data_IF_804226455182
#
_entry.id   IF_804226455182
#
_cell.length_a   1.000
_cell.length_b   1.000
_cell.length_c   1.000
_cell.angle_alpha   90.00
_cell.angle_beta   90.00
_cell.angle_gamma   90.00
#
_symmetry.space_group_name_H-M   'P 1'
#
loop_
_entity.id
_entity.type
_entity.pdbx_description
1 polymer ?
#
# COMPACT_ATOMS: atom_id res chain seq x y z
N UNK A 1 -21.80 92.76 -50.54
CA UNK A 1 -21.34 92.74 -49.02
C UNK A 1 -22.18 91.15 -49.02
N UNK A 2 -20.65 90.86 -48.06
CA UNK A 2 -20.21 88.85 -48.64
C UNK A 2 -20.20 88.31 -47.11
N UNK A 3 -21.32 87.37 -47.48
CA UNK A 3 -21.62 86.45 -45.99
C UNK A 3 -20.24 85.84 -45.96
N UNK A 4 -19.69 85.50 -44.88
CA UNK A 4 -18.84 84.56 -44.81
C UNK A 4 -19.48 83.16 -44.02
N UNK A 5 -19.07 81.52 -44.30
CA UNK A 5 -19.94 81.20 -43.66
C UNK A 5 -18.96 80.23 -42.54
N UNK A 6 -19.50 79.65 -41.56
CA UNK A 6 -18.78 78.85 -40.11
C UNK A 6 -18.75 77.77 -40.53
N UNK A 7 -17.56 77.20 -41.00
CA UNK A 7 -17.16 75.70 -40.80
C UNK A 7 -17.45 75.14 -39.46
N UNK A 8 -18.32 74.28 -39.50
CA UNK A 8 -18.65 73.84 -37.81
C UNK A 8 -17.82 72.63 -37.84
N UNK A 9 -16.63 72.20 -37.07
CA UNK A 9 -15.84 70.95 -37.24
C UNK A 9 -16.18 70.00 -36.02
N UNK A 10 -16.73 69.06 -36.38
CA UNK A 10 -16.95 67.83 -36.19
C UNK A 10 -16.15 66.91 -35.19
N UNK A 11 -15.53 67.33 -33.96
CA UNK A 11 -14.64 66.16 -33.56
C UNK A 11 -15.38 64.59 -32.75
N UNK A 12 -15.35 63.54 -33.64
CA UNK A 12 -15.24 62.51 -33.42
C UNK A 12 -14.77 61.97 -31.99
N UNK A 13 -15.02 62.13 -31.22
CA UNK A 13 -14.25 60.72 -29.90
C UNK A 13 -14.51 59.67 -30.21
N UNK A 14 -13.38 59.27 -30.81
CA UNK A 14 -13.88 57.30 -30.75
C UNK A 14 -13.44 57.11 -29.28
N UNK A 15 -14.27 55.97 -28.40
CA UNK A 15 -13.76 56.32 -27.03
C UNK A 15 -13.66 54.11 -27.20
N UNK A 16 -12.04 54.09 -27.08
CA UNK A 16 -12.06 53.04 -27.44
C UNK A 16 -12.04 52.06 -26.01
N UNK A 17 -13.21 51.17 -25.78
CA UNK A 17 -13.38 50.17 -24.81
C UNK A 17 -12.15 49.12 -24.52
N UNK A 18 -11.13 49.26 -23.92
CA UNK A 18 -10.01 47.78 -23.87
C UNK A 18 -10.88 47.17 -22.66
N UNK A 19 -11.44 46.06 -23.25
CA UNK A 19 -11.98 45.10 -22.42
C UNK A 19 -10.70 43.96 -22.22
N UNK A 20 -10.64 44.66 -20.58
CA UNK A 20 -9.50 43.71 -19.67
C UNK A 20 -10.31 42.29 -19.61
N UNK A 21 -9.65 41.36 -20.19
CA UNK A 21 -9.70 39.67 -19.68
C UNK A 21 -9.25 39.67 -18.53
N UNK A 22 -9.90 40.18 -17.54
CA UNK A 22 -9.55 39.15 -16.29
C UNK A 22 -9.90 37.79 -16.46
N UNK A 23 -8.81 37.11 -16.71
CA UNK A 23 -8.48 35.59 -16.91
C UNK A 23 -8.80 35.01 -14.93
N UNK A 24 -10.38 34.83 -14.97
CA UNK A 24 -10.58 34.01 -13.38
C UNK A 24 -9.94 33.11 -13.39
N UNK A 25 -8.75 32.82 -13.00
CA UNK A 25 -7.98 31.72 -12.87
C UNK A 25 -8.58 30.93 -11.61
N UNK A 26 -9.56 30.03 -11.98
CA UNK A 26 -10.54 28.85 -11.05
C UNK A 26 -9.03 27.98 -10.40
N UNK A 27 -9.06 28.29 -8.92
CA UNK A 27 -7.80 27.01 -8.21
C UNK A 27 -8.31 25.76 -8.82
N UNK A 28 -7.18 25.50 -9.25
CA UNK A 28 -7.37 24.17 -9.50
C UNK A 28 -8.14 23.04 -8.22
N UNK A 29 -8.85 22.63 -8.38
CA UNK A 29 -8.92 21.43 -7.85
C UNK A 29 -7.85 20.56 -7.30
N UNK A 30 -7.30 20.45 -6.30
CA UNK A 30 -6.06 19.56 -6.06
C UNK A 30 -6.62 18.19 -6.59
N UNK A 31 -5.78 17.82 -7.71
CA UNK A 31 -5.69 16.26 -7.39
C UNK A 31 -5.65 15.18 -6.24
N UNK A 32 -6.47 14.32 -6.18
CA UNK A 32 -6.65 13.22 -4.97
C UNK A 32 -6.33 12.08 -5.33
N UNK A 33 -5.85 11.18 -4.95
CA UNK A 33 -6.37 9.67 -4.81
C UNK A 33 -5.90 9.33 -3.76
N UNK A 34 -7.16 8.03 -3.25
CA UNK A 34 -7.39 7.08 -2.50
C UNK A 34 -6.47 5.59 -2.66
N UNK A 35 -5.62 5.99 -1.56
CA UNK A 35 -5.25 4.81 -1.08
C UNK A 35 -6.28 3.82 -0.02
N UNK A 36 -5.89 2.58 -0.61
CA UNK A 36 -6.93 1.62 0.55
C UNK A 36 -5.78 0.46 0.91
N UNK A 37 -5.71 0.01 2.12
CA UNK A 37 -5.33 -1.06 2.49
C UNK A 37 -6.02 -1.83 3.82
N UNK A 38 -5.68 -2.82 3.84
CA UNK A 38 -6.10 -3.45 5.94
C UNK A 38 -4.92 -2.97 6.58
N UNK A 39 -5.03 -3.25 8.01
CA UNK A 39 -4.15 -2.36 8.99
C UNK A 39 -3.13 -3.77 9.36
N UNK A 40 -1.93 -3.58 8.71
CA UNK A 40 -0.57 -4.25 8.44
C UNK A 40 0.49 -3.41 9.08
N UNK A 41 0.29 -2.66 10.07
CA UNK A 41 1.69 -2.40 10.69
C UNK A 41 2.86 -2.94 10.84
N UNK A 42 3.91 -2.46 10.68
CA UNK A 42 4.12 -0.89 9.88
C UNK A 42 4.01 -0.59 8.82
N UNK A 43 4.12 -1.52 8.06
CA UNK A 43 3.40 -0.94 6.61
C UNK A 43 2.41 -0.13 6.29
N UNK A 44 1.01 -0.37 6.90
CA UNK A 44 -0.13 0.04 6.71
C UNK A 44 -0.95 0.21 8.06
N UNK A 45 -0.67 1.64 8.77
CA UNK A 45 -1.40 1.25 10.08
C UNK A 45 -2.85 2.32 9.68
N UNK A 46 -3.32 2.73 11.11
CA UNK A 46 -4.47 3.46 11.27
C UNK A 46 -4.36 4.62 10.62
N UNK A 47 -5.46 5.60 9.82
CA UNK A 47 -5.63 6.77 9.10
C UNK A 47 -4.78 7.80 9.54
N UNK A 48 -5.64 8.09 10.55
CA UNK A 48 -5.42 8.97 11.58
C UNK A 48 -4.36 9.22 12.46
N UNK A 49 -3.55 8.39 12.55
CA UNK A 49 -2.28 8.01 13.26
C UNK A 49 -1.41 8.89 13.35
N UNK A 50 -0.34 9.24 14.26
CA UNK A 50 1.32 9.90 13.99
C UNK A 50 2.02 8.92 13.12
N UNK A 51 1.39 8.05 12.87
CA UNK A 51 1.92 6.92 12.25
C UNK A 51 1.59 5.55 11.13
N UNK A 52 1.22 6.55 10.14
CA UNK A 52 0.14 5.68 9.53
C UNK A 52 0.81 4.95 8.53
N UNK A 53 1.63 4.49 8.68
CA UNK A 53 2.35 3.48 8.06
C UNK A 53 3.45 3.77 7.02
N UNK A 54 4.28 2.81 6.99
CA UNK A 54 5.65 2.82 5.46
C UNK A 54 5.31 3.54 4.53
N UNK A 55 4.31 2.73 3.76
CA UNK A 55 3.99 3.43 2.65
C UNK A 55 2.79 4.15 2.61
N UNK A 56 1.62 4.78 3.40
CA UNK A 56 1.68 5.89 3.20
C UNK A 56 2.31 7.18 3.75
N UNK A 57 3.53 7.07 4.64
CA UNK A 57 4.28 8.17 4.73
C UNK A 57 4.84 8.48 2.74
N UNK A 58 5.31 7.63 2.39
CA UNK A 58 6.21 7.27 0.93
C UNK A 58 5.39 7.99 -0.05
N UNK A 59 3.86 7.42 0.12
CA UNK A 59 2.95 7.98 -1.02
C UNK A 59 2.54 9.69 -0.64
N UNK A 60 2.39 10.02 0.33
CA UNK A 60 2.36 11.44 0.35
C UNK A 60 3.45 12.09 -0.21
N UNK A 61 4.61 11.94 0.76
CA UNK A 61 5.56 12.48 0.24
C UNK A 61 5.94 12.45 -1.32
N UNK A 62 5.58 11.48 -2.08
CA UNK A 62 6.13 11.26 -3.56
C UNK A 62 4.99 12.17 -4.65
N UNK A 63 3.74 11.86 -3.76
CA UNK A 63 2.62 12.97 -4.56
C UNK A 63 2.57 13.94 -4.42
N UNK A 64 2.91 14.71 -3.12
CA UNK A 64 2.51 16.33 -2.63
C UNK A 64 3.62 16.81 -3.72
N UNK A 65 4.95 16.11 -4.08
CA UNK A 65 5.57 16.69 -5.21
C UNK A 65 5.28 17.30 -6.17
N UNK A 66 4.06 16.52 -7.04
CA UNK A 66 3.26 16.40 -8.63
C UNK A 66 2.10 17.40 -8.00
N UNK A 67 1.81 18.22 -6.88
CA UNK A 67 0.52 19.08 -6.20
C UNK A 67 -0.62 17.78 -5.91
N UNK A 68 -0.18 16.48 -5.83
CA UNK A 68 -1.44 15.05 -5.63
C UNK A 68 -1.44 14.87 -3.97
N UNK A 69 -2.88 15.34 -3.51
CA UNK A 69 -3.17 14.59 -2.39
C UNK A 69 -3.71 13.41 -2.31
N UNK A 70 -3.41 12.82 -0.88
CA UNK A 70 -3.43 11.41 -0.62
C UNK A 70 -4.14 11.08 0.40
N UNK A 71 -5.43 10.64 0.19
CA UNK A 71 -6.28 10.30 1.44
C UNK A 71 -6.09 8.88 1.31
N UNK A 72 -6.14 8.55 2.39
CA UNK A 72 -6.27 6.65 3.32
C UNK A 72 -7.07 6.39 3.93
N UNK A 73 -7.59 4.84 3.34
CA UNK A 73 -8.86 4.04 4.47
C UNK A 73 -8.31 2.76 4.54
N UNK A 74 -8.57 2.73 5.69
CA UNK A 74 -8.33 0.67 5.95
C UNK A 74 -9.78 0.04 5.38
N UNK A 75 -9.69 -1.01 5.02
CA UNK A 75 -10.67 -2.10 5.19
C UNK A 75 -10.08 -3.50 4.43
N UNK A 76 -10.91 -4.37 5.03
CA UNK A 76 -10.51 -5.82 4.91
C UNK A 76 -9.62 -6.00 3.53
N UNK A 77 -8.74 -6.57 3.58
CA UNK A 77 -7.60 -6.92 1.98
C UNK A 77 -8.23 -7.38 1.01
N UNK A 78 -9.18 -8.52 1.25
CA UNK A 78 -9.67 -9.00 -0.03
C UNK A 78 -10.74 -7.76 -0.80
N UNK A 79 -11.04 -6.97 0.29
CA UNK A 79 -11.92 -5.70 -0.62
C UNK A 79 -11.70 -4.84 -0.73
N UNK A 80 -10.20 -4.64 -0.41
CA UNK A 80 -9.09 -3.65 -0.95
C UNK A 80 -9.22 -3.75 -2.05
N UNK A 81 -8.64 -4.80 -2.53
CA UNK A 81 -8.25 -5.99 -4.27
C UNK A 81 -9.59 -5.07 -4.79
N UNK A 82 -10.48 -5.98 -4.26
CA UNK A 82 -11.93 -6.02 -5.40
C UNK A 82 -12.68 -5.04 -5.90
N UNK A 83 -12.62 -4.11 -4.84
CA UNK A 83 -13.31 -2.31 -4.93
C UNK A 83 -11.87 -1.41 -5.81
N UNK A 84 -10.54 -1.84 -5.31
CA UNK A 84 -9.85 -0.78 -6.11
C UNK A 84 -9.70 -1.51 -7.71
N UNK A 85 -9.92 -2.77 -8.15
CA UNK A 85 -10.04 -3.69 -9.86
C UNK A 85 -11.08 -2.78 -10.05
N UNK A 86 -12.21 -2.76 -9.31
CA UNK A 86 -13.75 -2.06 -10.13
C UNK A 86 -13.55 -0.83 -10.12
N UNK A 87 -12.19 -0.13 -9.58
CA UNK A 87 -12.16 1.40 -9.89
C UNK A 87 -12.84 2.59 -9.01
N UNK A 88 -13.32 1.74 -7.71
CA UNK A 88 -13.65 2.53 -6.62
C UNK A 88 -13.25 2.97 -6.20
N UNK A 89 -11.50 3.07 -5.82
CA UNK A 89 -10.54 3.64 -5.13
C UNK A 89 -9.24 3.27 -6.48
N UNK A 90 -8.29 4.37 -6.61
CA UNK A 90 -6.56 4.51 -7.18
C UNK A 90 -6.15 4.09 -7.38
N UNK A 91 -5.89 3.18 -5.63
CA UNK A 91 -4.88 1.90 -5.16
C UNK A 91 -4.66 1.51 -4.02
N UNK A 92 -4.05 0.49 -3.79
CA UNK A 92 -4.07 -0.61 -2.94
C UNK A 92 -2.49 -0.31 -2.63
N UNK A 93 -2.26 -0.42 -1.27
CA UNK A 93 -1.20 -0.17 -0.51
C UNK A 93 -0.53 -1.38 0.05
N UNK A 94 0.85 -1.58 -0.28
CA UNK A 94 1.39 -3.07 0.35
C UNK A 94 1.12 -4.42 -0.17
N UNK A 95 0.91 -4.12 -1.61
CA UNK A 95 0.52 -5.23 -2.51
C UNK A 95 1.74 -5.93 -3.03
N UNK A 96 2.01 -7.42 -2.98
CA UNK A 96 2.74 -7.93 -3.88
C UNK A 96 2.23 -8.24 -5.16
N UNK A 97 2.78 -8.70 -6.57
CA UNK A 97 2.18 -9.13 -7.74
C UNK A 97 1.52 -9.88 -7.85
N UNK A 98 2.07 -11.08 -6.58
CA UNK A 98 0.70 -12.11 -6.62
C UNK A 98 -0.74 -11.99 -5.83
N UNK A 99 -0.72 -10.53 -5.36
CA UNK A 99 -1.86 -10.24 -5.12
C UNK A 99 -2.76 -10.03 -5.56
N UNK A 100 -2.59 -9.25 -6.89
CA UNK A 100 -3.57 -8.55 -8.18
C UNK A 100 -2.44 -8.22 -9.00
N UNK A 101 -1.99 -9.52 -10.22
CA UNK A 101 -1.69 -9.31 -11.34
C UNK A 101 -1.61 -8.61 -12.55
N UNK A 102 -3.38 -8.07 -12.32
CA UNK A 102 -4.32 -7.14 -13.32
C UNK A 102 -3.70 -5.85 -13.06
N UNK A 103 -3.51 -5.54 -11.64
CA UNK A 103 -2.64 -3.97 -11.45
C UNK A 103 -1.89 -3.37 -12.12
N UNK A 104 -1.69 -1.99 -12.19
CA UNK A 104 -0.42 -1.69 -12.84
C UNK A 104 0.63 -1.02 -11.42
N UNK A 105 1.62 -1.86 -11.31
CA UNK A 105 2.82 -1.55 -10.48
C UNK A 105 3.62 -0.51 -10.75
N UNK A 106 4.25 0.51 -9.87
CA UNK A 106 5.69 0.67 -10.58
C UNK A 106 6.56 -0.48 -10.42
N UNK A 107 8.08 0.19 -11.46
CA UNK A 107 9.00 -0.75 -11.21
C UNK A 107 9.96 -0.65 -10.38
N UNK A 108 9.78 0.23 -9.29
CA UNK A 108 10.66 0.26 -8.31
C UNK A 108 10.00 -0.39 -6.56
N UNK A 109 10.10 -1.00 -6.06
CA UNK A 109 9.23 -1.60 -5.11
C UNK A 109 9.91 -0.84 -3.82
N UNK A 110 8.37 -0.25 -2.83
CA UNK A 110 8.51 0.63 -2.00
C UNK A 110 9.16 -0.36 -0.61
N UNK A 111 8.95 -1.78 -0.29
CA UNK A 111 9.89 -2.34 0.85
C UNK A 111 9.35 -4.04 -0.10
N UNK A 112 10.33 -4.65 0.71
CA UNK A 112 10.20 -6.01 0.64
C UNK A 112 10.08 -6.72 2.19
N UNK A 113 9.00 -8.04 1.90
CA UNK A 113 8.92 -8.68 2.77
C UNK A 113 9.23 -9.81 3.13
N UNK A 114 9.65 -10.30 4.69
CA UNK A 114 10.25 -11.73 4.61
C UNK A 114 9.02 -12.32 5.66
N UNK A 115 8.45 -13.41 4.43
CA UNK A 115 7.68 -14.09 5.07
C UNK A 115 8.42 -14.95 5.97
N UNK A 116 7.62 -15.43 7.26
CA UNK A 116 7.93 -16.09 8.55
C UNK A 116 6.94 -17.46 9.11
N UNK A 117 7.16 -18.58 9.11
CA UNK A 117 6.64 -19.16 9.95
C UNK A 117 6.31 -18.87 11.23
N UNK A 118 5.24 -18.70 12.14
CA UNK A 118 5.02 -18.49 13.00
C UNK A 118 4.27 -20.00 14.07
N UNK A 119 5.29 -20.54 15.13
CA UNK A 119 4.07 -21.35 16.02
C UNK A 119 4.52 -21.21 17.65
N UNK A 120 3.54 -21.82 18.28
CA UNK A 120 3.27 -21.53 19.72
C UNK A 120 4.90 -21.93 20.29
N UNK A 121 5.26 -20.55 21.08
CA UNK A 121 6.49 -21.21 22.07
C UNK A 121 6.71 -22.68 22.29
N UNK A 122 7.79 -22.84 22.50
CA UNK A 122 7.82 -24.33 23.06
C UNK A 122 7.61 -25.51 22.01
N UNK A 123 6.59 -25.41 20.81
CA UNK A 123 6.66 -25.99 19.50
C UNK A 123 8.00 -26.26 18.77
N UNK A 124 8.34 -27.44 18.64
CA UNK A 124 9.37 -28.03 18.13
C UNK A 124 9.65 -28.44 16.32
N UNK A 125 8.11 -27.87 15.76
CA UNK A 125 7.84 -27.92 14.37
C UNK A 125 8.85 -26.55 13.69
N UNK A 126 9.32 -26.75 12.47
CA UNK A 126 10.14 -25.93 11.78
C UNK A 126 9.67 -26.21 10.10
N UNK A 127 9.91 -24.85 9.85
CA UNK A 127 9.52 -24.92 8.04
C UNK A 127 11.11 -25.37 7.44
N UNK A 128 10.91 -26.02 6.61
CA UNK A 128 12.13 -26.20 5.78
C UNK A 128 11.84 -27.07 4.20
N UNK A 129 10.53 -26.96 4.05
CA UNK A 129 10.16 -27.27 2.69
C UNK A 129 8.55 -27.05 2.78
N UNK A 130 7.90 -27.43 1.64
CA UNK A 130 6.23 -28.18 1.27
C UNK A 130 5.70 -28.92 2.26
N UNK A 131 6.69 -29.81 1.97
CA UNK A 131 6.12 -31.32 2.98
C UNK A 131 6.47 -31.18 4.27
N UNK A 132 7.02 -29.84 5.05
CA UNK A 132 6.54 -29.79 6.07
C UNK A 132 5.24 -29.39 6.62
N UNK A 133 5.09 -28.58 6.09
CA UNK A 133 3.09 -28.12 5.68
C UNK A 133 2.49 -29.01 5.67
N UNK A 134 2.56 -30.51 5.58
CA UNK A 134 1.96 -31.75 5.75
C UNK A 134 1.67 -31.87 7.02
N UNK A 135 2.57 -31.61 8.08
CA UNK A 135 2.58 -32.32 9.21
C UNK A 135 1.80 -31.05 10.34
N UNK A 136 1.47 -30.19 9.89
CA UNK A 136 0.67 -29.17 10.55
C UNK A 136 -0.27 -28.47 9.92
N UNK A 137 -1.46 -27.65 10.80
CA UNK A 137 -1.93 -26.94 10.21
C UNK A 137 -1.65 -25.54 10.22
N UNK A 138 -1.88 -24.80 9.15
CA UNK A 138 -1.39 -23.49 8.91
C UNK A 138 -2.83 -22.38 8.59
N UNK A 139 -2.44 -21.59 9.62
CA UNK A 139 -3.25 -20.38 9.40
C UNK A 139 -2.76 -19.56 8.78
N UNK A 140 -3.73 -18.91 7.65
CA UNK A 140 -3.94 -17.82 6.61
C UNK A 140 -4.72 -17.18 6.41
N UNK A 141 -4.19 -15.65 5.74
CA UNK A 141 -5.24 -14.92 5.78
C UNK A 141 -5.97 -15.10 4.22
N UNK A 142 -7.22 -14.63 3.58
CA UNK A 142 -7.70 -14.94 2.40
C UNK A 142 -7.12 -13.76 1.37
N UNK A 143 -7.27 -14.25 0.46
CA UNK A 143 -6.08 -13.45 -0.66
C UNK A 143 -5.32 -12.64 -0.54
N UNK A 144 -4.51 -12.77 1.13
CA UNK A 144 -2.92 -12.67 0.40
C UNK A 144 -2.10 -13.68 0.03
N UNK A 145 -1.04 -12.98 -0.79
CA UNK A 145 -0.23 -13.80 -0.89
C UNK A 145 1.31 -13.54 -0.36
N UNK A 146 1.58 -15.35 -0.44
CA UNK A 146 2.92 -15.21 0.70
C UNK A 146 4.08 -15.30 -0.10
N UNK A 147 4.18 -16.16 -1.00
CA UNK A 147 4.81 -16.67 -2.20
C UNK A 147 4.11 -17.68 -3.28
N UNK A 148 4.48 -17.43 -4.70
CA UNK A 148 4.46 -18.69 -5.45
C UNK A 148 3.93 -19.42 -5.02
N UNK A 149 4.82 -20.16 -4.23
CA UNK A 149 5.29 -21.99 -3.98
C UNK A 149 4.41 -22.10 -2.56
N UNK A 150 3.79 -21.00 -1.83
CA UNK A 150 3.08 -21.22 -0.63
C UNK A 150 1.40 -20.97 -1.14
N UNK A 151 1.28 -20.24 -2.04
CA UNK A 151 0.38 -20.23 -2.51
C UNK A 151 -0.84 -21.22 -3.30
N UNK A 152 0.50 -21.68 -4.27
CA UNK A 152 -0.22 -22.95 -4.89
C UNK A 152 -0.24 -24.24 -3.81
N UNK A 153 0.40 -24.23 -2.37
CA UNK A 153 -0.09 -25.27 -1.17
C UNK A 153 -1.16 -24.77 -0.57
N UNK A 154 -1.87 -23.59 -0.61
CA UNK A 154 -3.15 -23.07 -0.01
C UNK A 154 -4.25 -23.28 -0.60
N UNK A 155 -4.09 -22.91 -2.22
CA UNK A 155 -4.93 -23.33 -3.37
C UNK A 155 -5.56 -24.28 -3.44
N UNK A 156 -4.01 -25.55 -3.17
CA UNK A 156 -4.62 -27.02 -3.60
C UNK A 156 -5.02 -27.79 -2.32
N UNK A 157 -5.01 -27.01 -0.96
CA UNK A 157 -5.08 -27.59 0.16
C UNK A 157 -6.83 -26.72 0.82
N UNK A 158 -7.07 -25.49 0.34
CA UNK A 158 -7.94 -24.64 0.88
C UNK A 158 -9.32 -25.27 1.28
N UNK A 159 -9.65 -26.60 0.94
CA UNK A 159 -10.99 -27.28 1.64
C UNK A 159 -10.90 -28.06 2.16
N UNK A 160 -9.33 -28.39 2.95
CA UNK A 160 -8.37 -29.61 3.92
C UNK A 160 -8.61 -28.49 5.21
N UNK A 161 -9.01 -27.98 6.37
CA UNK A 161 -8.84 -27.38 7.56
C UNK A 161 -7.70 -28.12 8.32
N UNK A 162 -7.95 -29.52 8.09
CA UNK A 162 -6.42 -30.10 8.70
C UNK A 162 -5.05 -29.19 7.95
N UNK A 163 -4.98 -29.44 7.02
CA UNK A 163 -3.97 -28.30 6.72
C UNK A 163 -3.88 -27.15 6.22
N UNK A 164 -5.01 -26.51 6.15
CA UNK A 164 -5.05 -24.72 5.83
C UNK A 164 -6.71 -24.64 6.31
N UNK A 165 -6.06 -23.41 6.80
CA UNK A 165 -7.18 -22.59 7.43
C UNK A 165 -7.29 -21.17 7.41
N UNK A 166 -7.86 -20.62 6.80
CA UNK A 166 -8.02 -19.22 5.86
C UNK A 166 -9.39 -18.43 7.29
N UNK A 167 -8.46 -17.47 7.62
CA UNK A 167 -9.50 -16.17 7.68
C UNK A 167 -9.42 -14.97 7.19
N UNK A 168 -10.66 -14.08 7.06
CA UNK A 168 -10.65 -12.84 6.55
C UNK A 168 -11.40 -11.96 7.36
N UNK A 169 -11.13 -10.68 7.28
CA UNK A 169 -11.63 -9.16 7.92
C UNK A 169 -10.64 -8.53 8.57
N UNK A 170 -11.24 -7.68 9.17
CA UNK A 170 -10.46 -6.48 9.86
C UNK A 170 -9.23 -6.82 11.00
N UNK A 171 -9.97 -8.27 11.66
CA UNK A 171 -9.05 -9.07 12.31
C UNK A 171 -8.19 -10.20 12.01
N UNK A 172 -8.01 -10.45 11.12
CA UNK A 172 -7.40 -11.71 10.57
C UNK A 172 -5.78 -12.14 10.81
N UNK A 173 -5.27 -11.10 11.27
CA UNK A 173 -3.72 -11.20 11.84
C UNK A 173 -3.83 -11.94 13.52
N UNK A 174 -4.68 -10.62 14.18
CA UNK A 174 -4.98 -10.82 15.66
C UNK A 174 -5.42 -12.92 15.69
N UNK A 175 -6.60 -13.05 15.01
CA UNK A 175 -7.41 -14.22 15.06
C UNK A 175 -6.50 -15.55 14.34
N UNK A 176 -5.72 -15.46 13.98
CA UNK A 176 -4.26 -16.16 13.16
C UNK A 176 -3.40 -16.57 14.18
N UNK A 177 -2.90 -15.52 15.18
CA UNK A 177 -2.48 -15.08 16.65
C UNK A 177 -2.74 -15.90 17.28
N UNK A 178 -4.26 -15.43 17.87
CA UNK A 178 -5.00 -16.52 19.07
C UNK A 178 -4.95 -17.82 18.17
N UNK A 179 -5.81 -17.89 16.85
CA UNK A 179 -5.54 -19.67 16.88
C UNK A 179 -4.13 -20.63 16.95
N UNK A 180 -2.97 -19.63 17.00
CA UNK A 180 -1.86 -20.46 17.25
C UNK A 180 -1.48 -20.96 19.14
N UNK A 181 -1.93 -19.68 19.46
CA UNK A 181 -1.84 -19.11 20.94
C UNK A 181 -2.93 -20.77 21.54
N UNK A 182 -4.14 -20.34 21.33
CA UNK A 182 -4.65 -21.53 21.69
C UNK A 182 -4.61 -22.80 20.95
N UNK A 183 -3.57 -23.38 20.12
CA UNK A 183 -3.21 -24.59 19.46
C UNK A 183 -4.47 -24.94 18.65
N UNK A 184 -5.13 -23.98 17.74
CA UNK A 184 -6.25 -24.40 17.19
C UNK A 184 -5.70 -24.88 15.41
N UNK A 185 -4.28 -23.80 15.31
CA UNK A 185 -4.12 -24.01 14.50
C UNK A 185 -2.09 -24.30 14.65
N UNK A 186 -1.37 -25.12 14.19
CA UNK A 186 -0.06 -25.50 14.49
C UNK A 186 1.03 -24.31 14.29
N UNK A 187 0.75 -23.61 13.20
CA UNK A 187 1.50 -22.54 12.57
C UNK A 187 0.19 -21.21 11.73
N UNK A 188 1.03 -20.19 11.63
CA UNK A 188 0.62 -18.98 11.09
C UNK A 188 1.87 -18.83 10.06
N UNK A 189 1.52 -18.05 9.28
CA UNK A 189 2.59 -17.25 8.17
C UNK A 189 2.42 -15.60 8.31
N UNK A 190 3.37 -14.95 7.90
CA UNK A 190 2.83 -13.27 8.27
C UNK A 190 4.49 -12.97 8.08
N UNK A 191 4.81 -11.79 7.67
CA UNK A 191 5.79 -10.69 7.55
C UNK A 191 6.26 -10.31 8.82
N UNK A 192 7.82 -10.97 8.47
CA UNK A 192 8.51 -10.55 9.97
C UNK A 192 8.23 -9.26 10.85
N UNK A 193 8.18 -8.21 10.32
CA UNK A 193 7.63 -7.26 10.60
C UNK A 193 6.67 -6.74 11.26
N UNK A 194 5.54 -7.11 10.64
CA UNK A 194 4.27 -7.16 10.74
C UNK A 194 4.25 -7.55 12.60
N UNK A 195 4.60 -9.16 12.29
CA UNK A 195 4.13 -10.21 13.28
C UNK A 195 5.10 -9.81 14.85
N UNK A 196 6.20 -9.06 14.48
CA UNK A 196 7.40 -8.30 15.16
C UNK A 196 6.48 -7.03 15.77
N UNK A 197 5.85 -6.46 14.97
CA UNK A 197 5.05 -5.51 15.95
C UNK A 197 4.08 -6.03 16.27
N UNK A 198 3.60 -6.55 15.62
CA UNK A 198 1.77 -7.09 16.73
C UNK A 198 1.86 -7.37 17.93
N UNK A 199 2.82 -8.47 17.53
CA UNK A 199 3.57 -9.05 19.15
C UNK A 199 3.85 -8.04 20.41
N UNK A 200 4.67 -6.88 19.80
CA UNK A 200 4.64 -6.22 20.76
C UNK A 200 3.88 -5.51 21.45
N UNK A 201 3.44 -4.58 20.63
CA UNK A 201 1.95 -3.38 20.54
C UNK A 201 1.02 -3.98 21.46
N UNK A 202 0.93 -5.65 21.19
CA UNK A 202 -0.42 -6.42 22.25
C UNK A 202 0.11 -6.93 23.03
N UNK A 203 1.94 -6.52 24.03
CA UNK A 203 2.26 -7.01 24.83
C UNK A 203 2.18 -9.17 24.70
N UNK A 204 2.62 -9.32 23.67
CA UNK A 204 2.30 -10.83 23.46
C UNK A 204 3.61 -11.05 22.94
N UNK A 205 4.96 -10.34 23.27
CA UNK A 205 6.62 -10.79 22.85
C UNK A 205 6.79 -12.16 23.52
N UNK A 206 7.17 -13.22 22.69
CA UNK A 206 7.58 -14.48 23.07
C UNK A 206 6.51 -15.53 23.06
N UNK A 207 5.43 -15.08 23.23
CA UNK A 207 4.04 -16.12 22.86
C UNK A 207 4.09 -16.58 21.39
N UNK A 208 4.75 -16.73 20.60
CA UNK A 208 4.83 -17.23 19.22
C UNK A 208 6.29 -17.14 18.97
N UNK A 209 7.38 -18.04 18.11
CA UNK A 209 8.37 -17.94 18.01
C UNK A 209 8.79 -17.87 16.56
N UNK A 210 9.64 -17.67 15.27
CA UNK A 210 9.96 -18.18 14.32
C UNK A 210 10.10 -19.47 14.28
N UNK A 211 10.02 -20.61 13.01
CA UNK A 211 10.14 -21.27 13.12
C UNK A 211 10.58 -21.97 11.85
N UNK A 212 11.17 -20.64 10.70
CA UNK A 212 11.39 -20.69 9.66
C UNK A 212 10.82 -19.54 8.63
N UNK A 213 11.40 -19.56 7.69
CA UNK A 213 11.49 -18.26 6.76
C UNK A 213 11.66 -18.40 5.37
N UNK A 214 10.40 -18.37 4.24
CA UNK A 214 10.86 -18.21 2.97
C UNK A 214 12.20 -17.71 2.51
N UNK A 215 12.37 -17.75 1.29
CA UNK A 215 13.76 -17.36 0.81
C UNK A 215 13.34 -16.01 0.11
N UNK A 216 13.84 -14.69 0.23
CA UNK A 216 13.57 -13.76 -0.13
C UNK A 216 14.22 -14.10 -1.48
N UNK A 217 12.86 -13.26 -2.43
CA UNK A 217 13.05 -12.85 -4.19
C UNK A 217 11.70 -11.96 -4.28
N UNK A 218 12.07 -11.71 -5.64
CA UNK A 218 10.77 -10.78 -5.82
C UNK A 218 9.38 -11.31 -6.00
N UNK A 219 9.12 -12.12 -5.43
CA UNK A 219 8.01 -12.24 -4.71
C UNK A 219 7.45 -11.74 -4.02
N UNK A 220 8.19 -11.13 -3.10
CA UNK A 220 7.77 -10.81 -1.31
C UNK A 220 8.43 -8.88 -1.67
N UNK A 221 8.77 -8.63 -3.17
CA UNK A 221 8.50 -6.77 -3.20
C UNK A 221 7.25 -6.52 -3.10
N UNK A 222 7.03 -5.56 -2.24
CA UNK A 222 6.36 -4.85 -1.77
C UNK A 222 5.70 -3.62 -2.40
N UNK A 223 4.41 -2.96 -3.17
CA UNK A 223 4.57 -2.15 -3.91
C UNK A 223 3.09 -1.12 -3.29
N UNK A 224 2.69 -0.21 -4.15
CA UNK A 224 1.22 1.10 -4.02
C UNK A 224 0.97 0.48 -5.53
N UNK A 225 0.46 -0.16 -5.55
CA UNK A 225 0.05 -0.84 -6.74
C UNK A 225 -1.30 -0.31 -7.07
N UNK A 226 -2.13 0.55 -8.66
CA UNK A 226 -2.91 1.10 -9.19
C UNK A 226 -4.24 -0.07 -9.78
N UNK A 227 -5.26 0.80 -9.74
CA UNK A 227 -6.14 0.54 -10.30
C UNK A 227 -6.15 0.17 -11.75
N UNK A 228 -6.41 -0.96 -12.43
CA UNK A 228 -6.41 -1.48 -13.57
C UNK A 228 -7.73 -0.48 -14.64
N UNK A 229 -8.89 0.19 -13.86
CA UNK A 229 -9.66 0.52 -13.90
C UNK A 229 -9.13 2.69 -14.32
N UNK A 230 -8.28 2.96 -13.44
CA UNK A 230 -8.09 4.09 -13.18
C UNK A 230 -6.89 4.47 -14.68
N UNK A 231 -7.08 5.48 -15.70
CA UNK A 231 -7.14 6.25 -16.79
C UNK A 231 -5.33 6.40 -16.57
N UNK A 232 -5.34 7.05 -15.34
CA UNK A 232 -4.26 7.41 -15.07
C UNK A 232 -2.94 6.99 -13.97
N UNK A 233 -3.59 5.15 -13.72
CA UNK A 233 -2.81 4.52 -12.89
C UNK A 233 -1.29 4.69 -13.54
N UNK A 234 -0.72 4.46 -15.21
CA UNK A 234 0.53 4.30 -15.69
C UNK A 234 0.77 5.65 -14.82
N UNK A 235 0.94 6.48 -15.16
CA UNK A 235 1.48 7.89 -14.80
C UNK A 235 1.65 7.98 -13.25
N UNK A 236 0.77 7.40 -12.15
CA UNK A 236 0.87 7.19 -10.77
C UNK A 236 1.80 5.98 -10.75
N UNK A 237 1.87 5.27 -11.13
CA UNK A 237 3.13 4.20 -11.31
C UNK A 237 4.31 4.84 -11.57
N UNK A 238 4.63 5.65 -12.40
CA UNK A 238 5.63 6.28 -12.61
C UNK A 238 6.13 7.46 -11.73
N UNK A 239 5.53 7.85 -10.97
CA UNK A 239 5.42 9.01 -9.87
C UNK A 239 6.02 8.08 -8.92
N UNK A 240 5.33 6.77 -8.65
CA UNK A 240 5.90 6.58 -7.69
C UNK A 240 7.21 5.81 -7.91
N UNK A 241 7.89 5.29 -8.69
CA UNK A 241 9.03 4.61 -9.33
C UNK A 241 9.94 6.00 -9.22
N UNK A 242 9.86 6.51 -9.63
CA UNK A 242 10.99 7.91 -9.99
C UNK A 242 10.97 8.40 -8.44
N UNK A 243 9.81 8.66 -7.43
CA UNK A 243 9.71 9.15 -6.02
C UNK A 243 10.25 8.69 -5.45
N UNK A 244 10.07 6.96 -5.12
CA UNK A 244 10.79 6.38 -4.32
C UNK A 244 12.18 5.76 -4.57
N UNK A 245 12.79 6.04 -5.89
CA UNK A 245 14.30 5.75 -6.43
C UNK A 245 14.91 7.39 -5.57
N UNK A 246 14.10 8.79 -5.60
CA UNK A 246 14.40 9.78 -4.97
C UNK A 246 14.93 9.69 -3.70
N UNK A 247 14.14 9.05 -3.00
CA UNK A 247 13.97 9.24 -1.66
C UNK A 247 14.81 8.36 -1.15
N UNK A 248 15.37 6.90 -1.69
CA UNK A 248 16.64 6.15 -1.47
C UNK A 248 18.23 7.07 -1.53
N UNK A 249 17.81 7.62 -2.53
CA UNK A 249 18.96 8.42 -3.35
C UNK A 249 19.39 9.46 -1.85
N UNK A 250 18.21 10.12 -1.66
CA UNK A 250 18.79 11.14 -0.50
C UNK A 250 18.26 11.23 1.06
N UNK A 251 18.62 9.54 1.17
CA UNK A 251 18.10 8.84 2.67
C UNK A 251 17.07 9.12 3.33
N UNK A 252 16.40 9.74 2.47
CA UNK A 252 14.67 9.96 3.31
C UNK A 252 13.70 8.50 3.04
N UNK A 253 14.17 7.38 2.95
CA UNK A 253 13.80 6.47 2.98
C UNK A 253 13.69 5.65 4.03
N UNK A 254 15.28 6.29 4.64
CA UNK A 254 15.85 5.57 6.16
C UNK A 254 15.51 6.30 7.28
N UNK A 255 15.12 7.97 6.83
CA UNK A 255 14.17 8.34 8.26
C UNK A 255 12.76 7.39 8.18
N UNK A 256 12.14 7.48 7.20
CA UNK A 256 11.05 6.82 7.14
C UNK A 256 10.85 5.32 7.95
N UNK A 257 11.75 4.50 7.82
CA UNK A 257 11.95 3.37 8.09
C UNK A 257 12.06 3.37 9.41
N UNK A 258 13.13 3.99 10.03
CA UNK A 258 13.64 4.49 11.33
C UNK A 258 12.54 4.71 11.99
N UNK A 259 11.29 5.43 12.25
CA UNK A 259 10.47 6.01 12.24
C UNK A 259 8.97 4.88 12.84
N UNK A 260 9.67 3.22 12.15
CA UNK A 260 8.80 2.49 12.40
C UNK A 260 9.86 1.52 12.96
N UNK A 261 10.83 1.55 13.18
CA UNK A 261 11.83 0.56 13.98
C UNK A 261 12.17 -0.41 12.88
N UNK A 262 12.08 0.19 11.37
CA UNK A 262 12.49 -0.97 10.25
C UNK A 262 13.87 -0.43 9.70
N UNK A 263 14.88 -1.53 9.10
CA UNK A 263 15.32 -0.97 8.43
C UNK A 263 15.65 -1.58 6.93
N UNK A 264 16.37 -0.73 6.22
CA UNK A 264 16.04 -1.32 4.75
C UNK A 264 16.60 -2.57 4.43
N UNK A 265 17.82 -2.94 5.66
CA UNK A 265 18.00 -5.05 5.15
C UNK A 265 17.08 -5.55 5.90
N UNK A 266 15.74 -5.33 6.83
CA UNK A 266 14.88 -5.74 6.94
C UNK A 266 14.11 -5.70 5.70
N UNK A 267 13.79 -4.79 4.83
CA UNK A 267 12.85 -4.35 4.18
C UNK A 267 13.22 -4.53 2.50
N UNK A 268 14.33 -4.85 2.27
CA UNK A 268 15.02 -4.61 0.92
C UNK A 268 16.24 -5.50 0.59
N UNK A 269 15.93 -6.91 1.36
CA UNK A 269 17.05 -7.90 0.86
C UNK A 269 16.74 -8.82 0.16
#
# INVERSE_FOLDING_TARGET
MAGVPVFMRRILLTLTIASAFIGMNAPASAETITLVADEWCPYTCKPDSDKPGLFIEIAKKVFAREGIDVTYKTIPWARAIEETRAGKYTSIAGASIGDARDFIFPTEPQAQSVMTFYVKYGSRWTYQNLASLDKISLGTIVDYSYSNLIDSYIAKNKDNMRLVQQVGGNNALESNVLKVIKKRVGATIESAAVMEYYLATQGRTGQLIAAGAMPVNDDQNLYIAFSPKDPNAKRYARIVTDGTRALRQSGKIQEILNRYSLTEEKVSR
#
